data_IF_301197532907
#
_entry.id   IF_301197532907
#
_cell.length_a   1.000
_cell.length_b   1.000
_cell.length_c   1.000
_cell.angle_alpha   90.00
_cell.angle_beta   90.00
_cell.angle_gamma   90.00
#
_symmetry.space_group_name_H-M   'P 1'
#
loop_
_entity.id
_entity.type
_entity.pdbx_description
1 polymer ?
#
# COMPACT_ATOMS: atom_id res chain seq x y z
N UNK A 1 -2.80 16.51 -2.00
CA UNK A 1 -1.72 16.36 -2.78
C UNK A 1 -2.03 14.86 -4.15
N UNK A 2 -1.28 14.62 -4.95
CA UNK A 2 -0.94 13.58 -5.80
C UNK A 2 -0.13 12.52 -6.08
N UNK A 3 -0.44 11.38 -5.80
CA UNK A 3 0.16 10.01 -6.24
C UNK A 3 0.75 9.45 -7.68
N UNK A 4 1.23 8.99 -8.03
CA UNK A 4 1.45 8.11 -9.92
C UNK A 4 1.62 6.96 -9.28
N UNK A 5 1.14 5.98 -9.78
CA UNK A 5 1.47 5.06 -10.37
C UNK A 5 2.92 5.00 -10.86
N UNK A 6 4.19 4.27 -10.62
CA UNK A 6 5.55 4.03 -11.01
C UNK A 6 5.98 2.84 -11.46
N UNK A 7 5.28 1.84 -11.01
CA UNK A 7 5.53 0.53 -11.15
C UNK A 7 4.82 -0.56 -10.25
N UNK A 8 5.51 -1.62 -10.42
CA UNK A 8 4.91 -2.97 -9.73
C UNK A 8 5.76 -4.02 -9.25
N UNK A 9 5.35 -4.73 -8.61
CA UNK A 9 6.08 -6.11 -8.30
C UNK A 9 5.54 -6.91 -7.57
N UNK A 10 6.36 -7.28 -6.81
CA UNK A 10 5.86 -8.71 -5.68
C UNK A 10 6.64 -8.71 -4.17
N UNK A 11 6.32 -9.21 -3.49
CA UNK A 11 6.62 -9.53 -2.33
C UNK A 11 6.35 -11.49 -2.02
N UNK A 12 7.50 -11.80 -1.38
CA UNK A 12 8.70 -11.32 -0.99
C UNK A 12 9.58 -11.20 -2.19
N UNK A 13 9.25 -11.70 -3.25
CA UNK A 13 10.27 -12.04 -4.27
C UNK A 13 9.84 -13.12 -5.12
N UNK A 14 10.34 -12.60 -6.49
CA UNK A 14 9.92 -13.37 -7.84
C UNK A 14 10.38 -14.93 -7.43
N UNK A 15 11.05 -15.21 -6.98
CA UNK A 15 11.35 -16.78 -6.50
C UNK A 15 10.16 -17.69 -6.34
N UNK A 16 9.02 -16.56 -5.58
CA UNK A 16 8.32 -17.23 -4.45
C UNK A 16 6.83 -16.02 -4.34
N UNK A 17 6.47 -15.39 -5.59
CA UNK A 17 5.49 -14.18 -5.15
C UNK A 17 4.77 -14.77 -4.49
N UNK A 18 4.14 -13.91 -3.25
CA UNK A 18 2.83 -14.11 -2.28
C UNK A 18 1.93 -13.18 -2.56
N UNK A 19 2.43 -11.72 -2.98
CA UNK A 19 1.77 -10.69 -3.20
C UNK A 19 2.11 -9.79 -4.42
N UNK A 20 1.04 -9.75 -4.81
CA UNK A 20 1.31 -8.77 -6.25
C UNK A 20 1.11 -7.05 -5.56
N UNK A 21 1.76 -5.74 -6.59
CA UNK A 21 1.35 -5.01 -5.51
C UNK A 21 1.84 -4.06 -7.34
N UNK A 22 1.26 -2.37 -7.31
CA UNK A 22 1.57 -1.38 -7.68
C UNK A 22 2.54 -0.30 -6.90
N UNK A 23 3.67 -0.08 -7.42
CA UNK A 23 4.24 0.85 -6.41
C UNK A 23 4.03 2.51 -6.88
N UNK A 24 3.66 3.90 -5.74
CA UNK A 24 3.74 5.05 -6.23
C UNK A 24 5.32 5.76 -5.61
N UNK A 25 5.60 6.43 -6.60
CA UNK A 25 6.63 7.00 -6.41
C UNK A 25 6.53 7.56 -4.79
N UNK A 26 8.22 7.25 -3.78
CA UNK A 26 8.61 7.84 -2.79
C UNK A 26 7.93 9.01 -2.01
N UNK A 27 6.83 9.37 -2.15
CA UNK A 27 6.61 10.60 -1.42
C UNK A 27 7.35 10.56 0.39
N UNK A 28 8.29 11.45 0.92
CA UNK A 28 7.99 11.33 1.85
C UNK A 28 8.02 11.67 2.72
N UNK A 29 6.48 12.29 2.29
CA UNK A 29 5.40 12.98 3.06
C UNK A 29 4.43 11.46 3.63
N UNK A 30 4.49 10.91 2.97
CA UNK A 30 3.87 9.23 3.38
C UNK A 30 4.56 8.52 4.54
N UNK A 31 6.31 8.22 4.07
CA UNK A 31 7.40 7.72 5.07
C UNK A 31 7.23 8.57 6.18
N UNK A 32 7.11 9.94 6.56
CA UNK A 32 6.85 10.74 7.67
C UNK A 32 5.53 10.17 8.66
N UNK A 33 4.06 10.62 7.76
CA UNK A 33 3.02 10.05 8.12
C UNK A 33 3.11 8.60 8.91
N UNK A 34 3.70 7.81 8.05
CA UNK A 34 4.06 6.38 8.65
C UNK A 34 4.96 6.35 10.27
N UNK A 35 6.14 6.77 9.69
CA UNK A 35 6.69 6.96 11.15
C UNK A 35 6.12 7.76 12.36
N UNK A 36 5.83 8.72 12.26
CA UNK A 36 5.01 9.43 13.17
C UNK A 36 3.73 8.79 13.94
N UNK A 37 2.95 8.17 13.15
CA UNK A 37 1.87 7.14 13.34
C UNK A 37 2.35 6.58 14.46
N UNK A 38 3.13 5.48 13.71
CA UNK A 38 4.13 4.17 14.85
C UNK A 38 4.51 4.92 15.93
N UNK A 39 5.79 6.02 15.92
CA UNK A 39 6.15 6.55 17.34
C UNK A 39 4.77 6.84 18.27
N UNK A 40 3.71 7.34 17.92
CA UNK A 40 2.94 7.64 18.30
C UNK A 40 1.90 6.65 19.04
N UNK A 41 1.60 5.58 18.43
CA UNK A 41 0.67 4.34 18.95
C UNK A 41 1.76 3.51 19.73
N UNK A 42 3.19 3.30 19.60
CA UNK A 42 4.34 3.24 20.62
C UNK A 42 3.73 3.53 21.88
N UNK A 43 4.35 5.30 21.97
CA UNK A 43 4.27 5.70 23.06
C UNK A 43 3.06 5.74 23.72
N UNK A 44 1.81 5.27 23.10
CA UNK A 44 0.51 5.72 23.77
C UNK A 44 -0.39 4.25 24.12
N UNK A 45 0.24 3.09 23.57
CA UNK A 45 -0.49 1.75 23.75
C UNK A 45 0.49 0.74 23.81
N UNK A 46 2.02 1.18 23.36
CA UNK A 46 2.63 0.25 23.48
C UNK A 46 2.62 -0.65 22.39
N UNK A 47 2.81 -0.49 20.89
CA UNK A 47 2.82 -0.94 19.91
C UNK A 47 4.09 -1.24 19.52
N UNK A 48 4.70 -2.61 18.84
CA UNK A 48 6.15 -2.66 18.26
C UNK A 48 5.94 -1.88 17.73
N UNK A 49 7.85 -0.94 17.45
CA UNK A 49 7.89 -0.16 16.33
C UNK A 49 7.75 -1.06 14.94
N UNK A 50 7.61 -0.61 14.06
CA UNK A 50 7.54 -0.71 12.60
C UNK A 50 9.03 -0.68 11.97
N UNK A 51 10.17 -1.84 11.96
CA UNK A 51 11.13 -1.76 11.56
C UNK A 51 11.37 -1.92 9.66
N UNK A 52 10.63 -2.23 9.36
CA UNK A 52 10.43 -2.56 7.94
C UNK A 52 10.18 -1.39 7.21
N UNK A 53 11.46 -0.49 6.17
CA UNK A 53 11.38 0.36 5.48
C UNK A 53 9.84 0.04 4.81
N UNK A 54 9.51 1.21 4.87
CA UNK A 54 8.12 2.03 4.46
C UNK A 54 8.19 2.17 2.33
N UNK A 55 7.62 0.97 2.34
CA UNK A 55 6.80 1.37 0.59
C UNK A 55 5.55 1.85 0.18
N UNK A 56 5.26 2.82 -0.59
CA UNK A 56 4.03 2.84 -0.80
C UNK A 56 3.73 2.60 -1.91
N UNK A 57 2.75 1.31 -1.83
CA UNK A 57 2.29 0.23 -2.60
C UNK A 57 0.94 -0.05 -2.15
N UNK A 58 0.16 -0.54 -3.43
CA UNK A 58 -0.83 -0.74 -3.49
C UNK A 58 -1.03 -2.66 -3.85
N UNK A 59 -1.61 -3.29 -2.96
CA UNK A 59 -1.37 -4.58 -3.12
C UNK A 59 -2.53 -5.34 -3.96
N UNK A 60 -2.54 -5.85 -5.06
CA UNK A 60 -3.34 -5.40 -6.58
C UNK A 60 -3.93 -7.33 -5.86
N UNK A 61 -3.38 -8.22 -5.65
CA UNK A 61 -3.59 -9.44 -5.51
C UNK A 61 -2.87 -10.64 -4.92
N UNK A 62 -3.42 -11.24 -4.07
CA UNK A 62 -2.54 -12.49 -2.85
C UNK A 62 -2.55 -13.80 -4.10
N UNK A 63 -1.04 -14.53 -4.41
CA UNK A 63 -1.11 -15.45 -5.36
C UNK A 63 -1.39 -16.50 -4.41
N UNK A 64 -2.65 -17.47 -4.84
CA UNK A 64 -2.53 -18.45 -4.20
C UNK A 64 -2.66 -20.22 -5.20
N UNK A 65 -2.26 -20.99 -4.55
CA UNK A 65 -1.83 -22.24 -5.50
C UNK A 65 -0.16 -22.23 -6.03
N UNK A 66 0.41 -23.04 -6.58
CA UNK A 66 0.83 -23.16 -7.49
C UNK A 66 1.02 -22.52 -8.97
N UNK A 67 2.02 -21.31 -8.97
CA UNK A 67 1.89 -20.18 -9.92
C UNK A 67 3.29 -20.66 -10.70
N UNK A 68 3.33 -20.40 -12.06
CA UNK A 68 4.60 -20.39 -12.95
C UNK A 68 5.57 -18.53 -12.09
N UNK A 69 6.35 -18.42 -11.69
CA UNK A 69 6.54 -17.41 -11.46
C UNK A 69 7.14 -16.14 -12.71
N UNK A 70 7.62 -16.81 -13.20
CA UNK A 70 8.58 -16.06 -15.04
C UNK A 70 6.94 -15.91 -15.43
N UNK A 71 6.30 -16.87 -15.64
CA UNK A 71 4.77 -16.29 -16.81
C UNK A 71 4.26 -15.00 -15.89
N UNK A 72 4.20 -15.20 -14.59
CA UNK A 72 3.30 -14.07 -14.07
C UNK A 72 3.90 -12.59 -13.74
N UNK A 73 5.98 -12.67 -13.69
CA UNK A 73 6.20 -11.27 -13.77
C UNK A 73 6.59 -10.81 -15.37
N UNK A 74 6.00 -11.92 -15.93
CA UNK A 74 6.16 -11.17 -17.53
C UNK A 74 4.70 -10.45 -17.76
N UNK A 75 3.56 -11.40 -17.33
CA UNK A 75 2.08 -10.74 -17.26
C UNK A 75 2.11 -9.04 -16.54
N UNK A 76 2.43 -9.18 -15.18
CA UNK A 76 2.64 -7.70 -14.74
C UNK A 76 3.54 -6.68 -15.27
N UNK A 77 4.87 -7.09 -15.61
CA UNK A 77 5.55 -6.27 -16.69
C UNK A 77 4.45 -5.69 -17.70
N UNK A 78 4.24 -6.77 -18.94
CA UNK A 78 3.83 -6.33 -19.79
C UNK A 78 1.95 -5.30 -19.61
N UNK A 79 1.33 -5.84 -18.64
CA UNK A 79 0.21 -4.45 -17.89
C UNK A 79 0.68 -3.26 -17.95
N UNK A 80 2.13 -3.00 -16.55
CA UNK A 80 2.57 -2.31 -16.61
C UNK A 80 2.89 -1.33 -17.15
N UNK A 81 3.61 -1.85 -18.83
CA UNK A 81 3.81 -1.10 -19.80
C UNK A 81 2.67 -0.41 -20.47
N UNK A 82 1.69 -1.19 -20.58
CA UNK A 82 0.41 -0.66 -21.43
C UNK A 82 0.23 0.91 -20.56
N UNK A 83 0.66 0.95 -19.13
CA UNK A 83 -0.03 2.39 -18.42
C UNK A 83 0.39 3.69 -19.20
N UNK A 84 0.04 4.67 -19.41
CA UNK A 84 0.84 6.03 -19.66
C UNK A 84 1.08 6.84 -17.99
N UNK A 85 1.69 7.48 -18.17
CA UNK A 85 2.23 8.16 -16.86
C UNK A 85 0.72 9.00 -16.33
N UNK A 86 0.05 9.20 -17.47
CA UNK A 86 -1.35 10.20 -17.25
C UNK A 86 -2.44 9.23 -16.82
N UNK A 87 -1.96 8.09 -16.90
CA UNK A 87 -3.48 7.32 -16.80
C UNK A 87 -3.80 6.78 -15.13
N UNK A 88 -3.44 7.16 -14.31
CA UNK A 88 -3.19 6.66 -13.28
C UNK A 88 -3.01 7.62 -11.86
N UNK A 89 -3.29 9.00 -11.65
CA UNK A 89 -2.73 9.75 -11.10
C UNK A 89 -3.95 10.09 -9.94
N UNK A 90 -3.69 9.69 -9.12
CA UNK A 90 -4.50 9.20 -7.62
C UNK A 90 -4.36 10.64 -6.69
N UNK A 91 -5.64 11.28 -6.34
CA UNK A 91 -5.72 13.01 -5.73
C UNK A 91 -5.93 12.13 -4.14
N UNK A 92 -4.73 12.88 -3.27
CA UNK A 92 -5.06 12.27 -1.84
C UNK A 92 -5.65 13.57 -1.13
N UNK A 93 -6.29 13.49 -0.63
CA UNK A 93 -7.01 14.60 0.12
C UNK A 93 -7.34 14.18 1.87
N UNK A 94 -7.33 13.11 2.10
CA UNK A 94 -7.33 12.33 3.59
C UNK A 94 -6.54 11.13 3.43
N UNK A 95 -6.44 10.13 4.95
CA UNK A 95 -6.25 9.70 5.45
C UNK A 95 -7.39 9.16 6.26
N UNK A 96 -7.37 7.58 6.64
CA UNK A 96 -8.63 7.25 7.29
C UNK A 96 -8.36 6.08 7.91
N UNK A 97 -8.23 5.77 8.98
CA UNK A 97 -8.17 4.65 10.26
C UNK A 97 -9.80 3.93 9.62
N UNK A 98 -8.86 2.63 10.03
CA UNK A 98 -9.52 1.18 9.10
C UNK A 98 -9.90 0.57 10.46
N UNK A 99 -11.08 -0.54 10.98
CA UNK A 99 -10.73 -1.47 11.64
C UNK A 99 -11.16 -2.88 10.58
N UNK A 100 -10.42 -3.88 10.28
CA UNK A 100 -10.41 -5.11 9.88
C UNK A 100 -10.60 -6.45 10.35
N UNK A 101 -12.04 -6.65 10.53
CA UNK A 101 -12.61 -8.23 11.39
C UNK A 101 -12.28 -9.40 10.09
N UNK A 102 -11.53 -10.30 10.23
CA UNK A 102 -11.26 -11.64 9.72
C UNK A 102 -12.82 -12.31 9.84
N UNK A 103 -13.10 -12.45 8.39
CA UNK A 103 -14.10 -13.80 8.40
C UNK A 103 -13.49 -14.94 7.73
N UNK A 104 -14.31 -15.96 7.53
CA UNK A 104 -13.90 -17.06 6.02
C UNK A 104 -14.23 -16.66 4.65
N UNK A 105 -15.29 -15.65 4.38
CA UNK A 105 -15.36 -15.20 3.36
C UNK A 105 -14.41 -13.86 3.41
N UNK A 106 -13.56 -13.68 4.06
CA UNK A 106 -12.45 -12.34 3.49
C UNK A 106 -12.64 -11.31 4.89
N UNK A 107 -11.54 -10.17 5.11
CA UNK A 107 -11.42 -9.17 5.91
C UNK A 107 -12.61 -8.10 5.79
N UNK A 108 -13.47 -7.73 6.53
CA UNK A 108 -14.59 -6.76 6.54
C UNK A 108 -13.63 -5.51 6.85
N UNK A 109 -14.00 -4.60 6.31
CA UNK A 109 -13.30 -3.36 6.48
C UNK A 109 -14.34 -2.22 6.85
N UNK A 110 -14.12 -1.91 8.37
CA UNK A 110 -14.93 -0.51 8.84
C UNK A 110 -14.34 0.90 8.73
N UNK A 111 -14.10 1.77 8.14
CA UNK A 111 -13.94 3.21 8.25
C UNK A 111 -14.24 3.74 9.88
N UNK A 112 -13.27 4.01 10.51
CA UNK A 112 -13.67 4.16 11.75
C UNK A 112 -13.47 5.78 11.86
N UNK A 113 -12.53 6.24 10.96
CA UNK A 113 -12.19 7.83 10.58
C UNK A 113 -11.76 8.34 9.71
N UNK A 114 -12.23 9.87 9.43
CA UNK A 114 -11.07 10.13 8.04
C UNK A 114 -10.59 11.60 8.91
N UNK A 115 -9.46 11.75 8.47
CA UNK A 115 -8.76 12.93 8.52
C UNK A 115 -8.11 14.01 7.11
N UNK A 116 -8.93 15.00 6.90
CA UNK A 116 -8.15 15.40 5.42
C UNK A 116 -7.33 16.04 6.07
N UNK A 117 -6.66 16.20 4.70
CA UNK A 117 -5.44 16.56 4.92
C UNK A 117 -5.20 18.27 4.24
N UNK A 118 -4.71 19.06 4.65
CA UNK A 118 -4.73 20.34 3.85
C UNK A 118 -5.72 21.63 5.08
N UNK A 119 -6.44 20.69 6.06
CA UNK A 119 -7.15 21.71 6.78
C UNK A 119 -6.28 22.04 8.67
N UNK A 120 -6.04 23.15 8.37
CA UNK A 120 -5.47 23.69 9.31
C UNK A 120 -6.34 23.58 10.76
N UNK A 121 -6.06 22.44 11.44
CA UNK A 121 -6.92 22.03 12.67
C UNK A 121 -6.23 22.62 13.62
N UNK A 122 -7.82 23.52 13.53
CA UNK A 122 -7.31 24.43 15.37
C UNK A 122 -7.83 23.81 16.48
#
# INVERSE_FOLDING_TARGET
FEMRVEGAGCFPSWKRPSILWVSFGNDERLVELAKDIDRVLHSRIDTPLETREYRTHLTLARVKGRTDPSKLKLILEETVSRLKEEDYVVPVNAFHLYSSTLTPQGPIYRRLSSHPLGQNVK
#
